data_IF_270767923814
#
_entry.id   IF_270767923814
#
_cell.length_a   1.000
_cell.length_b   1.000
_cell.length_c   1.000
_cell.angle_alpha   90.00
_cell.angle_beta   90.00
_cell.angle_gamma   90.00
#
_symmetry.space_group_name_H-M   'P 1'
#
loop_
_entity.id
_entity.type
_entity.pdbx_description
1 polymer ?
#
# COMPACT_ATOMS: atom_id res chain seq x y z
N UNK A 1 -24.39 -7.62 28.84
CA UNK A 1 -23.63 -7.79 27.47
C UNK A 1 -24.32 -6.97 26.33
N UNK A 2 -22.85 -5.69 26.33
CA UNK A 2 -23.10 -4.67 25.60
C UNK A 2 -21.97 -4.69 24.52
N UNK A 3 -23.07 -5.40 23.52
CA UNK A 3 -22.52 -5.12 22.13
C UNK A 3 -22.67 -4.29 21.22
N UNK A 4 -21.36 -3.19 21.32
CA UNK A 4 -20.84 -1.84 20.93
C UNK A 4 -19.97 -2.51 19.45
N UNK A 5 -20.72 -2.15 18.62
CA UNK A 5 -20.60 -1.69 16.76
C UNK A 5 -19.95 -0.48 17.03
N UNK A 6 -18.25 -0.44 17.44
CA UNK A 6 -17.81 0.91 17.34
C UNK A 6 -17.01 1.17 15.95
N UNK A 7 -18.21 2.09 15.19
CA UNK A 7 -17.69 2.41 13.30
C UNK A 7 -17.07 3.78 13.74
N UNK A 8 -15.50 3.67 13.90
CA UNK A 8 -15.10 4.77 14.49
C UNK A 8 -14.52 4.76 13.15
N UNK A 9 -14.23 5.78 12.20
CA UNK A 9 -13.52 6.94 11.25
C UNK A 9 -12.55 7.77 11.71
N UNK A 10 -11.44 7.58 11.78
CA UNK A 10 -10.48 7.91 12.22
C UNK A 10 -9.95 7.74 13.53
N UNK A 11 -7.88 7.86 13.24
CA UNK A 11 -7.36 6.80 13.85
C UNK A 11 -7.05 7.44 15.53
N UNK A 12 -8.46 6.81 16.49
CA UNK A 12 -7.60 6.84 17.67
C UNK A 12 -8.26 6.02 18.58
N UNK A 13 -7.27 4.93 18.67
CA UNK A 13 -7.85 4.17 19.28
C UNK A 13 -8.36 4.18 20.74
N UNK A 14 -10.09 3.82 21.54
CA UNK A 14 -10.05 3.97 22.35
C UNK A 14 -9.88 2.74 23.45
N UNK A 15 -9.90 1.34 22.92
CA UNK A 15 -9.33 0.35 23.40
C UNK A 15 -8.02 0.39 23.78
N UNK A 16 -7.77 0.39 24.81
CA UNK A 16 -6.12 0.53 25.67
C UNK A 16 -5.03 0.07 24.92
N UNK A 17 -3.44 -0.16 25.49
CA UNK A 17 -2.86 -0.89 25.03
C UNK A 17 -2.18 -2.44 25.02
N UNK A 18 -3.11 -2.66 24.77
CA UNK A 18 -3.37 -4.70 24.41
C UNK A 18 -2.86 -4.83 23.25
N UNK A 19 -2.54 -3.72 22.23
CA UNK A 19 -1.53 -4.01 21.20
C UNK A 19 -0.72 -3.00 21.11
N UNK A 20 -0.64 -2.28 22.20
CA UNK A 20 0.80 -1.67 22.37
C UNK A 20 2.10 -2.48 22.23
N UNK A 21 2.73 -2.38 21.55
CA UNK A 21 4.03 -2.97 21.47
C UNK A 21 5.37 -2.78 20.90
N UNK A 22 6.24 -2.12 21.19
CA UNK A 22 7.18 -1.62 21.13
C UNK A 22 7.79 -1.76 19.75
N UNK A 23 8.49 -3.91 19.90
CA UNK A 23 9.49 -3.83 18.99
C UNK A 23 8.81 -4.72 18.01
N UNK A 24 7.38 -4.04 17.26
CA UNK A 24 6.64 -4.70 16.26
C UNK A 24 6.68 -3.86 15.25
N UNK A 25 7.20 -2.73 15.37
CA UNK A 25 6.98 -1.75 13.82
C UNK A 25 5.59 -1.48 13.47
N UNK A 26 5.00 -0.66 13.88
CA UNK A 26 3.90 -0.11 14.03
C UNK A 26 2.87 -1.24 13.33
N UNK A 27 2.08 -1.79 14.05
CA UNK A 27 0.93 -2.88 13.54
C UNK A 27 -0.18 -2.46 12.25
N UNK A 28 0.17 -1.00 12.06
CA UNK A 28 -0.14 -0.30 11.13
C UNK A 28 0.70 -0.75 10.00
N UNK A 29 0.46 -1.63 8.98
CA UNK A 29 1.30 -1.96 7.91
C UNK A 29 1.78 -0.28 7.13
N UNK A 30 2.88 0.03 6.95
CA UNK A 30 2.96 1.23 5.88
C UNK A 30 3.86 0.16 4.64
N UNK A 31 2.95 1.07 3.62
CA UNK A 31 3.98 0.92 1.94
C UNK A 31 4.85 1.75 2.28
N UNK A 32 6.04 1.25 1.84
CA UNK A 32 6.98 2.66 1.90
C UNK A 32 6.58 3.25 0.67
N UNK A 33 6.91 4.87 0.79
CA UNK A 33 6.67 5.89 -0.19
C UNK A 33 7.50 5.66 -1.47
N UNK A 34 6.44 6.05 -3.07
CA UNK A 34 7.25 5.82 -4.41
C UNK A 34 7.95 6.41 -4.09
N UNK A 35 9.11 6.60 -4.48
CA UNK A 35 10.10 6.93 -5.06
C UNK A 35 10.49 7.71 -6.46
N UNK A 36 9.17 7.90 -6.87
CA UNK A 36 9.06 8.66 -8.47
C UNK A 36 7.98 9.78 -8.36
N UNK A 37 8.28 10.56 -9.56
CA UNK A 37 7.79 11.50 -9.62
C UNK A 37 5.83 11.71 -9.60
N UNK A 38 5.62 12.09 -8.42
CA UNK A 38 4.28 12.33 -8.87
C UNK A 38 3.11 12.44 -6.91
N UNK A 39 2.06 12.82 -6.99
CA UNK A 39 1.44 12.59 -5.80
C UNK A 39 0.86 11.29 -5.57
N UNK A 40 1.40 10.88 -4.34
CA UNK A 40 1.08 9.99 -3.84
C UNK A 40 -0.46 10.27 -2.96
N UNK A 41 -1.62 9.26 -3.39
CA UNK A 41 -2.82 9.49 -2.50
C UNK A 41 -3.08 7.96 -1.89
N UNK A 42 -3.22 8.22 -0.90
CA UNK A 42 -2.91 6.89 0.53
C UNK A 42 -4.66 6.61 1.11
N UNK A 43 -5.00 5.34 1.10
CA UNK A 43 -6.25 5.05 2.18
C UNK A 43 -5.37 4.22 3.09
N UNK A 44 -5.55 4.27 3.74
CA UNK A 44 -5.78 3.20 5.27
C UNK A 44 -6.78 3.44 5.88
N UNK A 45 -7.32 1.92 6.21
CA UNK A 45 -8.59 1.80 6.62
C UNK A 45 -7.95 0.34 7.52
N UNK A 46 -8.91 -0.22 8.88
CA UNK A 46 -8.98 -1.55 9.56
C UNK A 46 -9.77 -1.60 10.06
N UNK A 47 -10.14 -2.57 10.63
CA UNK A 47 -10.92 -3.41 11.81
C UNK A 47 -9.74 -3.91 13.08
N UNK A 48 -10.65 -3.87 14.19
CA UNK A 48 -9.84 -4.18 15.82
C UNK A 48 -10.90 -5.08 16.64
N UNK A 49 -10.74 -5.91 17.48
CA UNK A 49 -11.21 -6.61 17.67
C UNK A 49 -10.06 -6.96 19.38
N UNK A 50 -10.61 -7.20 20.70
CA UNK A 50 -9.80 -7.27 22.32
C UNK A 50 -10.70 -7.63 22.83
N UNK A 51 -10.68 -9.15 23.17
CA UNK A 51 -11.39 -9.87 24.67
C UNK A 51 -10.74 -10.40 25.15
N UNK A 52 -11.02 -10.25 26.18
CA UNK A 52 -10.74 -11.25 27.99
C UNK A 52 -11.44 -12.01 28.03
N UNK A 53 -11.38 -13.18 27.47
CA UNK A 53 -12.06 -14.58 27.57
C UNK A 53 -12.36 -14.64 29.06
N UNK A 54 -11.09 -14.75 30.17
CA UNK A 54 -11.17 -14.90 31.46
C UNK A 54 -9.76 -13.87 32.22
N UNK A 55 -9.94 -14.19 33.25
CA UNK A 55 -8.67 -13.46 33.86
C UNK A 55 -7.47 -14.01 33.41
N UNK A 56 -6.92 -15.27 32.74
CA UNK A 56 -5.67 -16.21 32.36
C UNK A 56 -5.59 -15.78 30.76
N UNK A 57 -6.50 -15.51 29.94
CA UNK A 57 -6.67 -15.72 28.39
C UNK A 57 -7.03 -14.36 27.75
N UNK A 58 -6.56 -13.61 27.06
CA UNK A 58 -6.75 -12.85 26.63
C UNK A 58 -6.08 -12.89 25.31
N UNK A 59 -7.54 -12.60 23.99
CA UNK A 59 -7.17 -12.06 22.60
C UNK A 59 -7.47 -11.57 22.07
N UNK A 60 -6.58 -10.93 20.99
CA UNK A 60 -7.15 -9.60 20.11
C UNK A 60 -6.42 -10.13 18.72
N UNK A 61 -7.47 -9.31 18.05
CA UNK A 61 -7.28 -9.17 16.55
C UNK A 61 -6.94 -8.50 15.63
N UNK A 62 -6.48 -8.33 14.66
CA UNK A 62 -6.26 -6.58 13.76
C UNK A 62 -6.39 -7.41 12.51
N UNK A 63 -7.01 -6.18 11.40
CA UNK A 63 -6.85 -6.00 10.01
C UNK A 63 -6.72 -4.94 9.77
N UNK A 64 -5.85 -4.44 8.66
CA UNK A 64 -5.50 -3.13 7.85
C UNK A 64 -5.82 -3.27 6.88
N UNK A 65 -5.75 -2.75 5.64
CA UNK A 65 -6.04 -2.30 4.04
C UNK A 65 -5.38 -0.97 4.05
N UNK A 66 -4.17 -0.87 3.31
CA UNK A 66 -3.48 -0.03 2.63
C UNK A 66 -3.49 -0.08 1.34
N UNK A 67 -4.09 1.29 0.40
CA UNK A 67 -4.17 1.22 -0.91
C UNK A 67 -3.36 2.61 -1.00
N UNK A 68 -2.38 2.55 -1.86
CA UNK A 68 -1.61 3.74 -2.42
C UNK A 68 -1.68 4.01 -3.81
N UNK A 69 -2.44 4.46 -4.17
CA UNK A 69 -2.21 5.19 -5.81
C UNK A 69 -1.37 6.30 -5.80
N UNK A 70 -0.25 5.84 -7.25
CA UNK A 70 0.85 7.24 -7.56
C UNK A 70 0.41 7.27 -9.02
N UNK A 71 0.02 8.32 -9.43
CA UNK A 71 0.22 8.75 -10.78
C UNK A 71 1.35 10.25 -11.27
N UNK A 72 1.72 9.28 -12.46
CA UNK A 72 2.96 10.23 -12.59
C UNK A 72 2.73 10.93 -14.12
N UNK A 73 2.57 11.80 -14.37
CA UNK A 73 2.55 12.27 -16.03
C UNK A 73 4.00 13.46 -16.36
N UNK A 74 3.97 12.98 -17.08
CA UNK A 74 5.38 13.64 -18.28
C UNK A 74 5.13 13.98 -19.84
N UNK A 75 5.07 15.37 -20.06
CA UNK A 75 5.09 15.95 -21.64
C UNK A 75 6.27 16.49 -21.83
N UNK A 76 6.60 15.69 -23.07
CA UNK A 76 7.82 16.65 -23.48
C UNK A 76 7.79 16.92 -25.15
N UNK A 77 8.12 17.48 -25.64
CA UNK A 77 8.27 18.37 -26.80
C UNK A 77 9.55 18.25 -27.96
N UNK A 78 10.07 17.36 -28.64
CA UNK A 78 11.51 17.54 -28.66
C UNK A 78 11.15 17.35 -30.06
N UNK A 79 12.32 19.28 -31.06
CA UNK A 79 12.19 19.36 -32.23
C UNK A 79 13.71 18.84 -32.70
N UNK A 80 13.78 18.60 -33.64
CA UNK A 80 14.98 17.54 -34.62
C UNK A 80 15.27 18.70 -35.95
N UNK A 81 15.58 19.67 -36.15
CA UNK A 81 16.43 20.72 -36.70
C UNK A 81 17.59 19.91 -37.97
N UNK A 82 16.73 19.52 -39.15
CA UNK A 82 17.69 18.82 -40.45
C UNK A 82 18.13 20.14 -41.20
N UNK A 83 19.18 20.04 -41.95
CA UNK A 83 19.55 21.06 -42.91
C UNK A 83 18.59 21.59 -43.77
N UNK A 84 17.70 20.71 -44.35
CA UNK A 84 16.40 20.93 -45.44
C UNK A 84 15.07 20.48 -44.73
N UNK A 85 15.08 20.02 -43.82
CA UNK A 85 13.18 19.82 -43.02
C UNK A 85 13.81 19.87 -41.53
N UNK A 86 12.58 20.13 -40.70
CA UNK A 86 12.39 20.07 -38.93
C UNK A 86 11.34 19.62 -39.02
N UNK A 87 11.09 18.42 -37.72
CA UNK A 87 10.24 17.72 -37.25
C UNK A 87 10.03 17.36 -35.90
N UNK A 88 9.32 17.75 -35.42
CA UNK A 88 8.70 17.58 -33.81
C UNK A 88 8.23 16.20 -33.21
N UNK A 89 8.82 16.04 -32.46
CA UNK A 89 8.15 14.81 -31.72
C UNK A 89 7.52 15.23 -30.17
N UNK A 90 6.05 14.85 -29.93
CA UNK A 90 5.69 15.06 -29.03
C UNK A 90 5.11 13.51 -28.28
N UNK A 91 5.89 13.53 -27.21
CA UNK A 91 5.72 12.76 -26.10
C UNK A 91 4.87 13.04 -24.74
N UNK A 92 4.07 11.89 -24.72
CA UNK A 92 3.39 11.89 -23.82
C UNK A 92 3.40 10.30 -22.65
N UNK A 93 4.29 10.90 -21.73
CA UNK A 93 4.02 9.29 -20.76
C UNK A 93 3.58 9.35 -19.52
N UNK A 94 2.64 8.32 -18.99
CA UNK A 94 1.69 8.25 -18.15
C UNK A 94 2.31 7.38 -17.24
N UNK A 95 2.54 6.95 -16.00
CA UNK A 95 2.78 5.69 -14.87
C UNK A 95 2.08 5.90 -14.53
N UNK A 96 1.30 4.98 -13.83
CA UNK A 96 0.23 4.72 -12.59
C UNK A 96 0.90 3.63 -12.04
N UNK A 97 1.34 3.48 -10.44
CA UNK A 97 1.56 2.85 -9.91
C UNK A 97 0.49 2.53 -8.38
N UNK A 98 -0.23 1.58 -8.24
CA UNK A 98 -0.59 1.16 -7.46
C UNK A 98 -0.30 0.00 -6.52
N UNK A 99 -0.37 0.18 -5.22
CA UNK A 99 -0.26 -0.72 -4.05
C UNK A 99 -1.35 -1.09 -3.14
N UNK A 100 -1.60 -2.33 -3.05
CA UNK A 100 -2.50 -2.50 -2.14
C UNK A 100 -2.08 -3.74 -0.70
N UNK A 101 -1.73 -3.26 0.10
CA UNK A 101 -1.51 -4.32 1.73
C UNK A 101 -2.53 -4.30 2.34
N UNK A 102 -2.57 -5.16 2.56
CA UNK A 102 -3.35 -6.35 3.78
C UNK A 102 -2.47 -6.78 4.80
N UNK A 103 -2.85 -6.16 5.78
CA UNK A 103 -2.06 -6.77 7.15
C UNK A 103 -3.45 -7.37 8.10
N UNK A 104 -2.92 -8.98 8.75
CA UNK A 104 -3.67 -9.69 9.91
C UNK A 104 -2.62 -9.98 10.94
N UNK A 105 -3.48 -9.41 12.23
CA UNK A 105 -2.45 -9.47 13.28
C UNK A 105 -3.24 -10.45 14.24
N UNK A 106 -3.14 -11.51 14.88
CA UNK A 106 -3.63 -12.08 15.87
C UNK A 106 -2.82 -11.94 17.30
N UNK A 107 -3.16 -11.73 18.39
CA UNK A 107 -2.49 -11.92 19.66
C UNK A 107 -3.69 -12.77 20.90
N UNK A 108 -2.74 -13.97 21.10
CA UNK A 108 -3.07 -14.48 22.31
C UNK A 108 -2.25 -14.59 23.46
N UNK A 109 -2.87 -14.40 24.72
CA UNK A 109 -2.20 -14.35 26.20
C UNK A 109 -2.73 -15.15 26.88
N UNK A 110 -1.95 -15.87 27.28
CA UNK A 110 -2.43 -17.09 28.58
C UNK A 110 -1.08 -17.04 29.74
N UNK A 111 -1.98 -16.95 30.66
CA UNK A 111 -1.11 -16.69 32.35
C UNK A 111 -1.53 -18.23 32.37
N UNK A 112 -0.59 -18.92 32.71
CA UNK A 112 -0.49 -20.23 33.37
C UNK A 112 -0.74 -19.69 34.97
N UNK A 113 0.28 -19.15 35.74
CA UNK A 113 0.39 -18.27 36.98
C UNK A 113 0.76 -16.92 37.09
N UNK A 114 1.03 -16.44 38.52
CA UNK A 114 0.90 -15.38 38.52
C UNK A 114 2.01 -14.41 38.14
N UNK A 115 3.20 -15.22 37.08
CA UNK A 115 4.62 -14.72 36.77
C UNK A 115 4.69 -15.51 35.67
N UNK A 116 4.33 -16.41 34.80
CA UNK A 116 4.07 -17.09 33.54
C UNK A 116 3.42 -16.74 32.67
N UNK A 117 3.78 -16.39 31.55
CA UNK A 117 2.62 -15.62 30.63
C UNK A 117 3.12 -16.01 29.12
N UNK A 118 2.26 -17.02 28.65
CA UNK A 118 2.64 -17.33 27.18
C UNK A 118 1.77 -16.02 26.05
N UNK A 119 2.68 -15.18 25.51
CA UNK A 119 2.20 -15.13 24.24
C UNK A 119 2.50 -15.45 23.00
N UNK A 120 1.21 -15.25 22.23
CA UNK A 120 1.56 -16.04 20.68
C UNK A 120 0.96 -15.13 19.86
N UNK A 121 1.77 -14.69 19.08
CA UNK A 121 1.54 -14.02 18.25
C UNK A 121 1.53 -13.70 16.30
N UNK A 122 0.55 -14.33 15.70
CA UNK A 122 0.55 -15.03 14.40
C UNK A 122 0.46 -13.71 13.18
N UNK A 123 1.38 -13.39 12.37
CA UNK A 123 1.29 -12.36 11.62
C UNK A 123 0.97 -13.07 9.95
N UNK A 124 0.17 -12.15 8.91
CA UNK A 124 0.00 -12.45 7.79
C UNK A 124 0.02 -11.27 7.10
N UNK A 125 0.79 -11.28 6.03
CA UNK A 125 0.53 -9.80 5.31
C UNK A 125 0.54 -10.70 4.26
N UNK A 126 -0.42 -9.52 2.80
CA UNK A 126 0.04 -9.83 1.47
C UNK A 126 -0.26 -8.46 0.71
N UNK A 127 1.11 -8.50 -0.25
CA UNK A 127 0.96 -7.29 -0.55
C UNK A 127 1.03 -7.36 -2.21
N UNK A 128 -0.19 -6.42 -2.84
CA UNK A 128 -0.36 -6.56 -4.14
C UNK A 128 0.10 -5.12 -4.60
N UNK A 129 0.83 -4.87 -6.04
CA UNK A 129 1.70 -4.16 -6.67
C UNK A 129 1.15 -4.22 -7.78
N UNK A 130 0.76 -3.31 -8.74
CA UNK A 130 0.46 -2.66 -10.00
C UNK A 130 1.50 -1.67 -10.65
N UNK A 131 2.11 -1.84 -11.84
CA UNK A 131 2.87 -0.65 -12.77
C UNK A 131 1.85 -0.92 -14.07
N UNK A 132 1.27 0.40 -14.37
CA UNK A 132 0.80 0.14 -15.58
C UNK A 132 1.53 1.61 -16.42
N UNK A 133 2.46 1.64 -17.69
CA UNK A 133 2.71 2.45 -18.10
C UNK A 133 2.26 2.75 -19.33
N UNK A 134 2.11 3.93 -19.46
CA UNK A 134 1.76 4.50 -20.87
C UNK A 134 2.55 5.39 -21.89
N UNK A 135 2.78 5.19 -23.01
CA UNK A 135 4.08 6.41 -23.99
C UNK A 135 3.53 6.21 -24.87
N UNK A 136 2.71 7.61 -25.58
CA UNK A 136 2.42 7.97 -26.76
C UNK A 136 3.48 8.88 -27.23
N UNK A 137 3.96 8.51 -28.82
CA UNK A 137 4.90 9.97 -29.56
C UNK A 137 3.73 9.92 -30.30
N UNK A 138 3.81 11.59 -30.65
CA UNK A 138 3.38 12.40 -31.82
C UNK A 138 3.95 12.77 -32.70
N UNK A 139 4.28 12.34 -33.87
CA UNK A 139 5.72 12.63 -34.66
C UNK A 139 4.78 13.85 -35.89
N UNK A 140 5.18 14.94 -35.67
CA UNK A 140 4.74 16.06 -36.44
C UNK A 140 5.43 16.49 -37.79
N UNK A 141 5.16 17.55 -38.68
CA UNK A 141 5.66 17.50 -40.04
C UNK A 141 5.83 19.10 -39.19
N UNK A 142 6.45 20.06 -39.99
CA UNK A 142 6.88 21.16 -39.86
C UNK A 142 5.61 21.92 -39.86
N UNK A 143 4.69 21.94 -40.18
CA UNK A 143 3.38 22.62 -40.39
C UNK A 143 2.64 22.23 -39.31
N UNK A 144 2.87 21.56 -37.94
CA UNK A 144 2.73 20.67 -36.96
C UNK A 144 1.71 19.63 -37.32
N UNK A 145 0.91 19.06 -38.43
CA UNK A 145 0.13 18.00 -38.82
C UNK A 145 0.81 16.61 -38.37
N UNK A 146 -0.28 15.52 -37.89
CA UNK A 146 0.55 14.52 -37.53
C UNK A 146 0.54 13.78 -38.63
N UNK A 147 2.07 13.35 -38.83
CA UNK A 147 2.39 12.43 -39.93
C UNK A 147 2.08 10.54 -39.12
N UNK A 148 2.45 10.32 -37.70
CA UNK A 148 2.11 9.43 -37.25
C UNK A 148 1.84 9.46 -35.78
N UNK A 149 1.46 8.03 -34.77
CA UNK A 149 1.51 7.71 -33.70
C UNK A 149 1.77 6.39 -33.18
N UNK A 150 2.76 6.46 -32.47
CA UNK A 150 3.12 5.18 -31.25
C UNK A 150 2.78 5.17 -30.16
N UNK A 151 1.84 4.23 -30.07
CA UNK A 151 1.63 4.28 -28.64
C UNK A 151 2.50 2.43 -27.80
N UNK A 152 3.14 2.64 -26.99
CA UNK A 152 3.31 1.68 -25.82
C UNK A 152 2.47 1.78 -24.66
N UNK A 153 2.07 0.25 -24.35
CA UNK A 153 1.42 0.12 -22.74
C UNK A 153 2.31 -1.31 -22.34
N UNK A 154 2.68 -0.78 -21.05
CA UNK A 154 3.68 -1.96 -20.70
C UNK A 154 2.77 -2.20 -19.12
N UNK A 155 1.95 -3.56 -18.61
CA UNK A 155 1.70 -3.61 -17.46
C UNK A 155 2.03 -4.67 -16.63
N UNK A 156 2.98 -4.20 -15.68
CA UNK A 156 3.72 -5.05 -14.15
C UNK A 156 2.31 -5.32 -13.10
N UNK A 157 2.49 -6.75 -12.85
CA UNK A 157 2.12 -6.84 -11.30
C UNK A 157 2.72 -8.09 -10.62
N UNK A 158 2.52 -7.61 -9.23
CA UNK A 158 3.40 -8.28 -8.46
C UNK A 158 2.66 -8.83 -7.44
N UNK A 159 3.16 -9.82 -6.78
CA UNK A 159 1.89 -10.27 -5.51
C UNK A 159 3.52 -10.67 -4.67
N UNK A 160 3.49 -10.29 -3.32
CA UNK A 160 3.86 -10.63 -2.21
C UNK A 160 2.70 -11.24 -0.83
N UNK A 161 3.29 -12.70 -0.31
CA UNK A 161 2.83 -12.67 0.96
C UNK A 161 3.58 -13.38 1.66
N UNK A 162 3.46 -12.92 2.79
CA UNK A 162 4.17 -13.29 4.26
C UNK A 162 3.85 -14.02 5.58
N UNK A 163 4.08 -14.85 6.03
CA UNK A 163 3.45 -15.19 7.13
C UNK A 163 4.80 -15.58 8.65
N UNK A 164 4.40 -14.86 9.53
CA UNK A 164 5.13 -15.14 10.72
C UNK A 164 4.60 -15.28 11.71
N UNK A 165 5.07 -16.24 12.64
CA UNK A 165 4.25 -16.50 14.40
C UNK A 165 5.54 -16.48 15.44
N UNK A 166 5.34 -16.20 16.00
CA UNK A 166 6.29 -15.78 17.54
C UNK A 166 5.09 -15.82 18.64
N UNK A 167 6.45 -16.30 19.37
CA UNK A 167 6.00 -16.88 20.77
C UNK A 167 6.79 -16.24 21.64
N UNK A 168 6.17 -15.53 22.79
CA UNK A 168 6.91 -15.09 23.85
C UNK A 168 6.57 -15.57 25.05
N UNK A 169 7.76 -15.78 26.37
CA UNK A 169 7.20 -16.65 27.47
C UNK A 169 7.79 -16.08 28.84
#
# INVERSE_FOLDING_TARGET
MVTGILKQYGLSTSNGNFFSDDDRGGWWGGSDPFNNNGIPQTIKSGVFFSNKLNEKVKIGFNYTRNQTDLISESNRNTQYILRDTTYTVGEQNQSRQENQDHLINGRLEIKLDSLTEIEILPTYSLSFDSTSNFLQNHFLTRSGDTNSISNVSQDYKTRFFHVCNRVKT
#
